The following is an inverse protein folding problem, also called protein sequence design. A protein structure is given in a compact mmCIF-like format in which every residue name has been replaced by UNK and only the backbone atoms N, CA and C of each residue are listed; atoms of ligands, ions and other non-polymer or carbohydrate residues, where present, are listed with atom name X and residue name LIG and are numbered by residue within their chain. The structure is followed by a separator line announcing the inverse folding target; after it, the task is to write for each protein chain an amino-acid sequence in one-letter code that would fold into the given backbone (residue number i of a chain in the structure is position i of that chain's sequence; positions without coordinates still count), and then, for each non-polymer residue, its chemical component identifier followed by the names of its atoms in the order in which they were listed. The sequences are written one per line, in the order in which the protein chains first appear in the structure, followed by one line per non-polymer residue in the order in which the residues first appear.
data_IF_714905716242
#
_entry.id   IF_714905716242
#
_cell.length_a   1.000
_cell.length_b   1.000
_cell.length_c   1.000
_cell.angle_alpha   90.00
_cell.angle_beta   90.00
_cell.angle_gamma   90.00
#
_symmetry.space_group_name_H-M   'P 1'
#
loop_
_entity.id
_entity.type
_entity.pdbx_description
1 polymer ?
2 polymer ?
3 non-polymer ?
4 water ?
#
# COMPACT_ATOMS: atom_id res chain seq x y z
N UNK A 1 -15.39 25.63 -15.07
CA UNK A 1 -15.81 25.09 -13.78
C UNK A 1 -15.07 25.80 -12.64
N UNK A 2 -15.81 26.26 -11.64
CA UNK A 2 -15.23 26.89 -10.46
C UNK A 2 -14.94 25.81 -9.43
N UNK A 3 -13.67 25.69 -9.05
CA UNK A 3 -13.23 24.68 -8.09
C UNK A 3 -12.32 25.31 -7.05
N UNK A 4 -12.39 24.78 -5.83
CA UNK A 4 -11.58 25.28 -4.73
C UNK A 4 -10.16 24.74 -4.84
N UNK A 5 -9.19 25.60 -4.52
CA UNK A 5 -7.79 25.17 -4.50
C UNK A 5 -7.57 24.11 -3.42
N UNK A 6 -6.81 23.08 -3.76
CA UNK A 6 -6.55 21.99 -2.84
C UNK A 6 -5.88 22.44 -1.57
N UNK A 7 -4.63 22.88 -1.66
CA UNK A 7 -3.89 23.33 -0.50
C UNK A 7 -3.67 24.85 -0.56
N UNK A 9 -7.13 27.27 2.93
CA UNK A 9 -7.49 28.43 2.11
C UNK A 9 -8.35 28.04 0.91
N UNK A 10 -9.45 28.77 0.71
CA UNK A 10 -10.37 28.50 -0.39
C UNK A 10 -9.83 29.15 -1.67
N UNK A 11 -10.65 29.17 -2.71
CA UNK A 11 -10.27 29.78 -3.98
C UNK A 11 -11.50 30.01 -4.86
N UNK A 14 -11.60 28.82 -10.42
CA UNK A 14 -11.58 29.00 -11.87
C UNK A 14 -10.74 27.92 -12.55
N UNK A 15 -11.40 26.92 -13.12
CA UNK A 15 -10.73 25.78 -13.74
C UNK A 15 -11.44 25.41 -15.03
N UNK A 16 -10.67 25.15 -16.08
CA UNK A 16 -11.18 24.62 -17.33
C UNK A 16 -10.21 23.55 -17.82
N UNK A 17 -10.74 22.39 -18.20
CA UNK A 17 -9.91 21.26 -18.59
C UNK A 17 -10.32 20.74 -19.95
N UNK A 18 -9.42 19.98 -20.57
CA UNK A 18 -9.63 19.39 -21.89
C UNK A 18 -9.07 17.98 -21.90
N UNK A 19 -9.42 17.24 -22.95
CA UNK A 19 -8.89 15.89 -23.20
C UNK A 19 -9.22 14.94 -22.03
N UNK A 20 -10.53 14.70 -21.87
CA UNK A 20 -11.03 13.81 -20.84
C UNK A 20 -11.22 12.42 -21.42
N UNK A 21 -11.07 11.40 -20.56
CA UNK A 21 -11.21 10.01 -20.99
C UNK A 21 -11.53 9.14 -19.79
N UNK A 22 -12.49 8.24 -19.97
CA UNK A 22 -12.88 7.29 -18.92
C UNK A 22 -11.88 6.14 -18.91
N UNK A 23 -11.19 5.97 -17.78
CA UNK A 23 -10.22 4.88 -17.62
C UNK A 23 -10.55 3.98 -16.45
N UNK A 24 -11.70 4.17 -15.82
CA UNK A 24 -12.10 3.35 -14.69
C UNK A 24 -13.60 3.47 -14.42
N UNK A 25 -14.27 2.33 -14.24
CA UNK A 25 -15.70 2.28 -14.06
C UNK A 25 -16.02 1.41 -12.85
N UNK A 26 -17.32 1.19 -12.61
CA UNK A 26 -17.78 0.36 -11.51
C UNK A 26 -18.12 1.17 -10.28
N UNK A 27 -18.52 0.45 -9.24
CA UNK A 27 -18.81 1.06 -7.96
C UNK A 27 -17.55 1.72 -7.40
N UNK A 28 -17.74 2.47 -6.30
CA UNK A 28 -16.71 3.27 -5.65
C UNK A 28 -16.28 4.47 -6.49
N UNK A 29 -16.97 4.74 -7.59
CA UNK A 29 -16.74 5.95 -8.37
C UNK A 29 -16.26 5.64 -9.77
N UNK A 30 -16.07 6.72 -10.54
CA UNK A 30 -15.58 6.65 -11.90
C UNK A 30 -14.41 7.61 -12.02
N UNK A 31 -13.37 7.20 -12.75
CA UNK A 31 -12.10 7.91 -12.80
C UNK A 31 -11.83 8.36 -14.23
N UNK A 32 -11.42 9.63 -14.38
CA UNK A 32 -11.05 10.19 -15.68
C UNK A 32 -9.64 10.80 -15.60
N UNK A 33 -9.17 11.25 -16.77
CA UNK A 33 -7.94 12.02 -16.91
C UNK A 33 -8.27 13.33 -17.62
N UNK A 34 -7.50 14.38 -17.35
CA UNK A 34 -7.75 15.68 -17.97
C UNK A 34 -6.44 16.39 -18.27
N UNK A 35 -6.55 17.47 -19.03
CA UNK A 35 -5.45 18.38 -19.33
C UNK A 35 -5.75 19.76 -18.75
N UNK A 36 -4.70 20.56 -18.62
CA UNK A 36 -4.86 21.92 -18.11
C UNK A 36 -4.56 22.95 -19.20
N UNK A 40 -0.84 24.24 -19.27
CA UNK A 40 -0.80 23.04 -20.09
C UNK A 40 -0.20 21.87 -19.31
N UNK A 41 -0.98 21.32 -18.39
CA UNK A 41 -0.56 20.22 -17.53
C UNK A 41 -1.53 19.04 -17.68
N UNK A 42 -1.30 18.00 -16.88
CA UNK A 42 -2.12 16.80 -16.90
C UNK A 42 -2.77 16.59 -15.54
N UNK A 43 -4.05 16.23 -15.54
CA UNK A 43 -4.87 16.21 -14.33
C UNK A 43 -5.77 14.98 -14.35
N UNK A 44 -6.05 14.45 -13.16
CA UNK A 44 -6.93 13.30 -12.99
C UNK A 44 -8.21 13.72 -12.28
N UNK A 45 -9.34 13.17 -12.72
CA UNK A 45 -10.67 13.48 -12.19
C UNK A 45 -11.28 12.18 -11.65
N UNK A 46 -11.83 12.24 -10.43
CA UNK A 46 -12.55 11.11 -9.87
C UNK A 46 -13.91 11.59 -9.39
N UNK A 47 -14.97 10.89 -9.79
CA UNK A 47 -16.34 11.27 -9.48
C UNK A 47 -16.99 10.23 -8.59
N UNK A 48 -17.53 10.67 -7.44
CA UNK A 48 -18.19 9.80 -6.50
C UNK A 48 -19.54 10.39 -6.11
N UNK A 49 -20.47 9.52 -5.74
CA UNK A 49 -21.75 9.95 -5.18
C UNK A 49 -21.56 10.25 -3.69
N UNK A 50 -21.94 11.46 -3.29
CA UNK A 50 -21.73 11.94 -1.93
C UNK A 50 -23.06 12.32 -1.29
N UNK A 51 -23.24 11.88 -0.04
CA UNK A 51 -24.41 12.31 0.74
C UNK A 51 -24.23 13.77 1.14
N UNK A 52 -25.18 14.62 0.75
CA UNK A 52 -25.04 16.05 0.98
C UNK A 52 -25.02 16.41 2.46
N UNK A 53 -25.44 15.49 3.34
CA UNK A 53 -25.54 15.76 4.77
C UNK A 53 -24.25 15.44 5.52
N UNK A 54 -23.27 14.83 4.88
CA UNK A 54 -22.03 14.45 5.54
C UNK A 54 -20.84 14.83 4.66
N UNK A 55 -19.69 15.02 5.31
CA UNK A 55 -18.46 15.34 4.60
C UNK A 55 -17.95 14.13 3.83
N UNK A 56 -17.19 14.39 2.78
CA UNK A 56 -16.56 13.31 2.02
C UNK A 56 -15.27 12.90 2.73
N UNK A 57 -15.18 11.62 3.10
CA UNK A 57 -14.05 11.16 3.91
C UNK A 57 -12.73 11.35 3.16
N UNK A 58 -12.70 11.00 1.87
CA UNK A 58 -11.46 11.12 1.12
C UNK A 58 -11.03 12.58 0.96
N UNK A 59 -11.99 13.48 0.72
CA UNK A 59 -11.65 14.89 0.53
C UNK A 59 -11.00 15.46 1.79
N UNK A 60 -11.54 15.10 2.96
CA UNK A 60 -10.94 15.57 4.20
C UNK A 60 -9.57 14.94 4.42
N UNK A 61 -9.39 13.68 4.02
CA UNK A 61 -8.09 13.04 4.11
C UNK A 61 -7.09 13.72 3.18
N UNK A 62 -7.49 13.96 1.93
CA UNK A 62 -6.58 14.58 0.97
C UNK A 62 -6.21 16.00 1.37
N UNK A 63 -7.15 16.72 1.99
CA UNK A 63 -6.85 18.07 2.44
C UNK A 63 -5.83 18.08 3.58
N UNK A 64 -5.80 17.02 4.39
CA UNK A 64 -4.96 16.99 5.57
C UNK A 64 -3.50 16.66 5.24
N UNK A 65 -3.23 16.07 4.09
CA UNK A 65 -1.92 15.50 3.78
C UNK A 65 -1.13 16.40 2.84
N UNK A 66 0.19 16.43 3.04
CA UNK A 66 1.10 17.15 2.15
C UNK A 66 2.47 16.46 2.21
N UNK A 67 2.78 15.67 1.19
CA UNK A 67 4.02 14.91 1.14
C UNK A 67 4.41 14.72 -0.32
N UNK A 68 5.72 14.61 -0.56
CA UNK A 68 6.18 14.44 -1.94
C UNK A 68 5.83 13.06 -2.50
N UNK A 69 5.51 12.09 -1.65
CA UNK A 69 5.16 10.74 -2.07
C UNK A 69 3.66 10.48 -1.99
N UNK A 70 2.85 11.54 -1.95
CA UNK A 70 1.40 11.44 -1.94
C UNK A 70 0.87 12.25 -3.11
N UNK A 71 -0.07 11.67 -3.86
CA UNK A 71 -0.64 12.36 -5.00
C UNK A 71 -1.25 13.68 -4.54
N UNK A 72 -1.08 14.71 -5.37
CA UNK A 72 -1.48 16.05 -4.98
C UNK A 72 -2.93 16.30 -5.39
N UNK A 73 -3.70 16.87 -4.46
CA UNK A 73 -5.07 17.32 -4.72
C UNK A 73 -5.00 18.74 -5.25
N UNK A 74 -5.17 18.90 -6.57
CA UNK A 74 -5.09 20.24 -7.15
C UNK A 74 -6.35 21.05 -6.84
N UNK A 75 -7.52 20.49 -7.16
CA UNK A 75 -8.79 21.18 -6.95
C UNK A 75 -9.88 20.16 -6.66
N UNK A 76 -11.09 20.66 -6.46
CA UNK A 76 -12.28 19.81 -6.31
C UNK A 76 -13.52 20.65 -6.58
N UNK A 77 -14.53 20.02 -7.18
CA UNK A 77 -15.78 20.71 -7.51
C UNK A 77 -16.92 19.69 -7.47
N UNK A 78 -18.15 20.20 -7.44
CA UNK A 78 -19.34 19.39 -7.29
C UNK A 78 -20.16 19.39 -8.57
N UNK A 79 -20.88 18.29 -8.80
CA UNK A 79 -21.79 18.13 -9.91
C UNK A 79 -23.05 17.44 -9.40
N UNK A 80 -24.19 17.76 -10.02
CA UNK A 80 -25.47 17.26 -9.51
C UNK A 80 -25.85 15.90 -10.10
N UNK A 81 -26.04 15.85 -11.41
CA UNK A 81 -26.44 14.61 -12.05
C UNK A 81 -27.91 14.28 -11.87
N UNK A 82 -28.47 14.66 -10.73
CA UNK A 82 -29.88 14.49 -10.40
C UNK A 82 -30.37 13.06 -10.61
N UNK A 86 -29.33 14.46 -5.93
CA UNK A 86 -28.06 13.77 -6.13
C UNK A 86 -26.89 14.75 -6.21
N UNK A 87 -25.81 14.44 -5.49
CA UNK A 87 -24.60 15.25 -5.51
C UNK A 87 -23.41 14.35 -5.83
N UNK A 88 -22.55 14.81 -6.74
CA UNK A 88 -21.34 14.10 -7.11
C UNK A 88 -20.14 14.98 -6.81
N UNK A 89 -19.17 14.44 -6.07
CA UNK A 89 -17.93 15.14 -5.79
C UNK A 89 -16.89 14.76 -6.84
N UNK A 90 -16.25 15.78 -7.41
CA UNK A 90 -15.22 15.59 -8.42
C UNK A 90 -13.89 16.06 -7.86
N UNK A 91 -12.92 15.15 -7.76
CA UNK A 91 -11.63 15.45 -7.17
C UNK A 91 -10.60 15.64 -8.29
N UNK A 92 -10.02 16.84 -8.34
CA UNK A 92 -9.03 17.17 -9.37
C UNK A 92 -7.67 16.73 -8.82
N UNK A 93 -7.08 15.71 -9.44
CA UNK A 93 -5.90 15.07 -8.92
C UNK A 93 -4.74 15.18 -9.90
N UNK A 94 -3.53 15.26 -9.37
CA UNK A 94 -2.34 15.32 -10.20
C UNK A 94 -2.18 14.04 -11.01
N UNK A 95 -1.84 14.19 -12.29
CA UNK A 95 -1.70 13.05 -13.19
C UNK A 95 -0.27 12.51 -13.18
N UNK A 96 -0.14 11.19 -13.09
CA UNK A 96 1.15 10.49 -13.11
C UNK A 96 1.10 9.45 -14.23
N UNK A 97 2.09 9.41 -15.12
CA UNK A 97 1.95 8.58 -16.33
C UNK A 97 1.78 7.09 -16.08
N UNK A 98 2.34 6.53 -15.01
CA UNK A 98 2.38 5.08 -14.87
C UNK A 98 2.05 4.65 -13.45
N UNK A 99 1.69 3.37 -13.32
CA UNK A 99 1.50 2.72 -12.04
C UNK A 99 2.53 1.60 -11.89
N UNK A 100 2.76 1.18 -10.64
CA UNK A 100 3.68 0.08 -10.39
C UNK A 100 3.14 -1.20 -11.02
N UNK A 101 1.81 -1.37 -11.01
CA UNK A 101 1.21 -2.55 -11.62
C UNK A 101 1.55 -2.63 -13.10
N UNK A 102 1.41 -1.51 -13.81
CA UNK A 102 1.67 -1.53 -15.25
C UNK A 102 3.15 -1.75 -15.55
N UNK A 103 4.04 -1.12 -14.78
CA UNK A 103 5.47 -1.32 -14.99
C UNK A 103 5.83 -2.78 -14.72
N UNK A 104 5.33 -3.34 -13.63
CA UNK A 104 5.61 -4.74 -13.32
C UNK A 104 5.04 -5.67 -14.38
N UNK A 105 3.82 -5.38 -14.86
CA UNK A 105 3.22 -6.21 -15.89
C UNK A 105 4.03 -6.15 -17.19
N UNK A 106 4.59 -4.98 -17.51
CA UNK A 106 5.43 -4.86 -18.69
C UNK A 106 6.68 -5.73 -18.58
N UNK A 107 7.31 -5.76 -17.41
CA UNK A 107 8.49 -6.59 -17.22
C UNK A 107 8.15 -8.07 -17.29
N UNK A 108 7.07 -8.48 -16.64
CA UNK A 108 6.66 -9.88 -16.72
C UNK A 108 6.25 -10.26 -18.14
N UNK A 109 5.49 -9.39 -18.80
CA UNK A 109 5.13 -9.65 -20.20
C UNK A 109 6.36 -9.76 -21.08
N UNK A 110 7.40 -8.99 -20.78
CA UNK A 110 8.66 -9.08 -21.50
C UNK A 110 9.53 -10.22 -21.00
N UNK A 111 9.06 -10.99 -20.02
CA UNK A 111 9.84 -12.08 -19.43
C UNK A 111 11.17 -11.57 -18.88
N UNK A 112 11.12 -10.40 -18.24
CA UNK A 112 12.29 -9.79 -17.65
C UNK A 112 12.03 -9.52 -16.17
N UNK A 113 13.12 -9.32 -15.44
CA UNK A 113 13.07 -8.99 -14.02
C UNK A 113 13.27 -7.50 -13.83
N UNK A 114 12.50 -6.92 -12.91
CA UNK A 114 12.67 -5.50 -12.60
C UNK A 114 14.02 -5.29 -11.91
N UNK A 115 14.85 -4.36 -12.37
CA UNK A 115 16.14 -4.14 -11.70
C UNK A 115 15.95 -3.78 -10.24
N UNK A 116 16.84 -4.30 -9.39
CA UNK A 116 16.67 -4.18 -7.95
C UNK A 116 16.77 -2.73 -7.49
N UNK A 117 17.48 -1.88 -8.23
CA UNK A 117 17.56 -0.48 -7.83
C UNK A 117 16.22 0.21 -7.96
N UNK A 118 15.48 -0.07 -9.04
CA UNK A 118 14.13 0.47 -9.17
C UNK A 118 13.24 -0.06 -8.06
N UNK A 119 13.38 -1.34 -7.72
CA UNK A 119 12.64 -1.91 -6.60
C UNK A 119 13.03 -1.20 -5.31
N UNK A 120 14.33 -0.92 -5.14
CA UNK A 120 14.78 -0.18 -3.96
C UNK A 120 14.18 1.21 -3.92
N UNK A 121 14.20 1.92 -5.06
CA UNK A 121 13.75 3.30 -5.10
C UNK A 121 12.24 3.39 -4.84
N UNK A 122 11.47 2.51 -5.48
CA UNK A 122 10.02 2.57 -5.35
C UNK A 122 9.56 2.13 -3.97
N UNK A 123 10.14 1.05 -3.44
CA UNK A 123 9.70 0.53 -2.15
C UNK A 123 9.98 1.52 -1.03
N UNK A 124 11.13 2.20 -1.08
CA UNK A 124 11.46 3.19 -0.06
C UNK A 124 10.40 4.28 -0.01
N UNK A 125 9.95 4.76 -1.17
CA UNK A 125 8.95 5.81 -1.22
C UNK A 125 7.59 5.32 -0.74
N UNK A 126 7.28 4.04 -0.96
CA UNK A 126 6.06 3.49 -0.39
C UNK A 126 6.12 3.49 1.13
N UNK A 127 7.22 2.99 1.69
CA UNK A 127 7.35 2.95 3.15
C UNK A 127 7.39 4.35 3.74
N UNK A 128 8.03 5.29 3.05
CA UNK A 128 8.04 6.67 3.50
C UNK A 128 6.63 7.25 3.52
N UNK A 129 5.84 6.97 2.48
CA UNK A 129 4.48 7.50 2.43
C UNK A 129 3.63 6.92 3.54
N UNK A 130 3.77 5.62 3.83
CA UNK A 130 3.02 5.01 4.91
C UNK A 130 3.41 5.60 6.26
N UNK A 131 4.70 5.89 6.46
CA UNK A 131 5.13 6.55 7.69
C UNK A 131 4.45 7.89 7.86
N UNK A 132 4.27 8.63 6.77
CA UNK A 132 3.65 9.95 6.87
C UNK A 132 2.16 9.86 7.15
N UNK A 133 1.43 9.03 6.39
CA UNK A 133 -0.02 8.97 6.55
C UNK A 133 -0.38 8.44 7.93
N UNK A 134 0.37 7.44 8.42
CA UNK A 134 0.11 6.92 9.76
C UNK A 134 0.41 7.97 10.83
N UNK A 135 1.39 8.84 10.59
CA UNK A 135 1.66 9.93 11.52
C UNK A 135 0.49 10.91 11.58
N UNK A 136 -0.21 11.09 10.46
CA UNK A 136 -1.40 11.92 10.41
C UNK A 136 -2.65 11.16 10.79
N UNK A 137 -2.51 9.92 11.25
CA UNK A 137 -3.65 9.11 11.65
C UNK A 137 -4.54 8.67 10.50
N UNK A 138 -3.95 8.32 9.37
CA UNK A 138 -4.69 7.83 8.21
C UNK A 138 -4.14 6.46 7.85
N UNK A 139 -5.03 5.48 7.75
CA UNK A 139 -4.70 4.15 7.27
C UNK A 139 -5.23 4.02 5.85
N UNK A 140 -4.35 3.68 4.91
CA UNK A 140 -4.75 3.63 3.50
C UNK A 140 -5.79 2.55 3.26
N UNK A 141 -5.53 1.33 3.75
CA UNK A 141 -6.41 0.17 3.66
C UNK A 141 -6.60 -0.35 2.23
N UNK A 142 -5.89 0.20 1.24
CA UNK A 142 -5.96 -0.35 -0.12
C UNK A 142 -4.59 -0.35 -0.78
N UNK A 143 -3.55 -0.71 -0.04
CA UNK A 143 -2.19 -0.67 -0.59
C UNK A 143 -2.02 -1.83 -1.56
N UNK A 144 -1.83 -1.50 -2.83
CA UNK A 144 -1.64 -2.48 -3.89
C UNK A 144 -0.94 -1.81 -5.06
N UNK A 145 -0.29 -2.57 -5.95
CA UNK A 145 0.47 -1.95 -7.04
C UNK A 145 -0.35 -1.05 -7.94
N UNK A 146 -1.64 -1.37 -8.15
CA UNK A 146 -2.49 -0.52 -8.97
C UNK A 146 -2.67 0.87 -8.35
N UNK A 147 -2.45 1.03 -7.05
CA UNK A 147 -2.59 2.31 -6.38
C UNK A 147 -1.26 3.00 -6.13
N UNK A 148 -0.18 2.56 -6.78
CA UNK A 148 1.13 3.16 -6.62
C UNK A 148 1.51 3.87 -7.92
N UNK A 149 1.49 5.20 -7.90
CA UNK A 149 1.85 5.99 -9.06
C UNK A 149 3.37 6.14 -9.15
N UNK A 150 3.90 6.02 -10.37
CA UNK A 150 5.34 6.14 -10.61
C UNK A 150 5.58 6.92 -11.89
N UNK A 151 6.61 7.77 -11.88
CA UNK A 151 7.09 8.45 -13.07
C UNK A 151 8.15 7.58 -13.73
N UNK A 152 7.98 7.19 -15.00
CA UNK A 152 8.98 6.31 -15.63
C UNK A 152 10.39 6.89 -15.66
N UNK A 153 10.52 8.23 -15.72
CA UNK A 153 11.83 8.84 -15.89
C UNK A 153 12.45 9.23 -14.55
N UNK A 154 11.75 10.04 -13.76
CA UNK A 154 12.28 10.49 -12.48
C UNK A 154 12.15 9.44 -11.39
N UNK A 155 11.34 8.40 -11.60
CA UNK A 155 11.18 7.29 -10.66
C UNK A 155 10.66 7.76 -9.31
N UNK A 156 9.87 8.83 -9.29
CA UNK A 156 9.19 9.24 -8.06
C UNK A 156 7.93 8.41 -7.90
N UNK A 157 7.63 8.02 -6.67
CA UNK A 157 6.44 7.23 -6.36
C UNK A 157 5.47 8.09 -5.55
N UNK A 158 4.18 7.93 -5.84
CA UNK A 158 3.14 8.67 -5.13
C UNK A 158 1.97 7.74 -4.80
N UNK A 159 1.50 7.82 -3.56
CA UNK A 159 0.36 7.02 -3.11
C UNK A 159 -0.94 7.76 -3.45
N UNK A 160 -1.90 7.02 -4.00
CA UNK A 160 -3.17 7.60 -4.41
C UNK A 160 -4.30 6.67 -4.01
N UNK A 161 -5.53 7.02 -4.41
CA UNK A 161 -6.74 6.25 -4.13
C UNK A 161 -6.95 6.08 -2.62
N UNK A 162 -7.23 7.21 -1.97
CA UNK A 162 -7.56 7.24 -0.55
C UNK A 162 -9.05 7.02 -0.29
N UNK A 163 -9.76 6.38 -1.22
CA UNK A 163 -11.18 6.12 -1.01
C UNK A 163 -11.44 5.17 0.15
N UNK A 164 -10.59 4.16 0.31
CA UNK A 164 -10.72 3.23 1.42
C UNK A 164 -10.04 3.73 2.69
N UNK A 165 -9.43 4.91 2.67
CA UNK A 165 -8.70 5.41 3.81
C UNK A 165 -9.62 5.67 5.00
N UNK A 166 -9.12 5.42 6.21
CA UNK A 166 -9.90 5.57 7.42
C UNK A 166 -8.95 5.84 8.58
N UNK A 167 -9.40 6.67 9.52
CA UNK A 167 -8.69 6.92 10.77
C UNK A 167 -9.11 5.87 11.78
N UNK A 168 -8.22 4.92 12.05
CA UNK A 168 -8.54 3.82 12.97
C UNK A 168 -8.37 4.31 14.40
N UNK A 169 -9.49 4.44 15.11
CA UNK A 169 -9.51 4.90 16.49
C UNK A 169 -9.62 3.70 17.42
N UNK A 170 -8.82 3.68 18.47
CA UNK A 170 -8.83 2.58 19.43
C UNK A 170 -10.22 2.43 20.04
N UNK A 171 -10.82 1.26 19.85
CA UNK A 171 -12.13 0.96 20.37
C UNK A 171 -13.24 0.98 19.35
N UNK A 172 -13.02 1.61 18.18
CA UNK A 172 -14.04 1.65 17.14
C UNK A 172 -13.88 0.45 16.23
N UNK A 173 -14.90 -0.41 16.08
CA UNK A 173 -14.80 -1.51 15.14
C UNK A 173 -14.69 -1.00 13.71
N UNK A 174 -14.00 -1.77 12.88
CA UNK A 174 -13.83 -1.41 11.48
C UNK A 174 -14.02 -2.66 10.62
N UNK A 175 -14.38 -2.42 9.35
CA UNK A 175 -14.72 -3.51 8.46
C UNK A 175 -13.51 -4.41 8.25
N UNK A 176 -13.73 -5.71 8.38
CA UNK A 176 -12.67 -6.70 8.20
C UNK A 176 -12.39 -6.95 6.72
N UNK A 178 -11.55 -5.76 3.91
CA UNK A 178 -10.96 -4.55 3.34
C UNK A 178 -9.67 -4.93 2.60
N UNK A 179 -9.16 -4.00 1.78
CA UNK A 179 -8.00 -4.19 0.90
C UNK A 179 -8.26 -5.20 -0.21
N UNK A 180 -7.41 -5.16 -1.25
CA UNK A 180 -7.46 -6.17 -2.28
C UNK A 180 -6.97 -7.51 -1.73
N UNK A 181 -7.57 -8.60 -2.22
CA UNK A 181 -7.44 -9.90 -1.56
C UNK A 181 -5.97 -10.36 -1.50
N UNK A 182 -5.23 -10.22 -2.60
CA UNK A 182 -3.84 -10.69 -2.61
C UNK A 182 -2.98 -9.99 -1.57
N UNK A 183 -3.38 -8.79 -1.15
CA UNK A 183 -2.60 -7.96 -0.24
C UNK A 183 -3.28 -7.80 1.11
N UNK A 184 -4.37 -8.54 1.35
CA UNK A 184 -5.12 -8.43 2.59
C UNK A 184 -4.37 -9.11 3.74
N UNK A 185 -4.25 -8.41 4.87
CA UNK A 185 -3.56 -8.96 6.02
C UNK A 185 -4.31 -10.15 6.59
N UNK A 186 -3.59 -11.12 7.17
CA UNK A 186 -4.27 -12.32 7.68
C UNK A 186 -5.29 -12.04 8.77
N UNK A 187 -5.06 -11.04 9.63
CA UNK A 187 -6.04 -10.73 10.67
C UNK A 187 -7.36 -10.26 10.09
N UNK A 188 -7.32 -9.56 8.93
CA UNK A 188 -8.56 -9.18 8.26
C UNK A 188 -9.32 -10.39 7.77
N UNK A 189 -8.62 -11.37 7.17
CA UNK A 189 -9.28 -12.58 6.71
C UNK A 189 -9.91 -13.32 7.89
N UNK A 190 -9.26 -13.27 9.05
CA UNK A 190 -9.80 -13.86 10.27
C UNK A 190 -10.94 -13.04 10.87
N UNK A 191 -11.34 -11.94 10.22
CA UNK A 191 -12.48 -11.17 10.68
C UNK A 191 -12.22 -10.22 11.81
N UNK A 192 -10.96 -9.86 12.07
CA UNK A 192 -10.67 -8.90 13.12
C UNK A 192 -11.25 -7.53 12.79
N UNK A 193 -11.90 -6.92 13.80
CA UNK A 193 -12.41 -5.57 13.68
C UNK A 193 -11.61 -4.54 14.47
N UNK A 194 -10.64 -4.97 15.27
CA UNK A 194 -9.79 -4.08 16.05
C UNK A 194 -8.41 -3.91 15.44
N UNK A 195 -8.26 -4.17 14.14
CA UNK A 195 -6.97 -4.08 13.49
C UNK A 195 -6.46 -2.63 13.46
N UNK A 196 -5.17 -2.50 13.21
CA UNK A 196 -4.48 -1.22 13.21
C UNK A 196 -3.91 -0.93 11.83
N UNK A 197 -3.15 0.15 11.72
CA UNK A 197 -2.59 0.58 10.44
C UNK A 197 -1.47 -0.34 9.96
N UNK A 198 -1.06 -1.33 10.76
CA UNK A 198 -0.05 -2.28 10.32
C UNK A 198 -0.53 -3.14 9.15
N UNK A 199 -1.83 -3.15 8.85
CA UNK A 199 -2.28 -3.85 7.66
C UNK A 199 -1.70 -3.21 6.40
N UNK A 200 -1.46 -1.89 6.42
CA UNK A 200 -0.78 -1.25 5.31
C UNK A 200 0.63 -1.80 5.14
N UNK A 201 1.29 -2.10 6.25
CA UNK A 201 2.65 -2.66 6.19
C UNK A 201 2.63 -4.06 5.58
N UNK A 202 1.61 -4.86 5.92
CA UNK A 202 1.52 -6.19 5.32
C UNK A 202 1.35 -6.09 3.81
N UNK A 203 0.47 -5.21 3.34
CA UNK A 203 0.26 -5.06 1.91
C UNK A 203 1.53 -4.56 1.22
N UNK A 204 2.26 -3.66 1.88
CA UNK A 204 3.54 -3.21 1.33
C UNK A 204 4.52 -4.37 1.22
N UNK A 205 4.52 -5.26 2.22
CA UNK A 205 5.34 -6.45 2.11
C UNK A 205 4.96 -7.32 0.93
N UNK A 206 3.66 -7.45 0.66
CA UNK A 206 3.22 -8.21 -0.50
C UNK A 206 3.65 -7.54 -1.80
N UNK A 207 3.60 -6.21 -1.84
CA UNK A 207 4.06 -5.51 -3.03
C UNK A 207 5.55 -5.77 -3.27
N UNK A 208 6.35 -5.69 -2.20
CA UNK A 208 7.78 -5.92 -2.35
C UNK A 208 8.05 -7.33 -2.86
N UNK A 209 7.39 -8.33 -2.28
CA UNK A 209 7.58 -9.71 -2.72
C UNK A 209 7.15 -9.89 -4.16
N UNK A 210 6.06 -9.22 -4.56
CA UNK A 210 5.60 -9.30 -5.95
C UNK A 210 6.64 -8.75 -6.92
N UNK A 211 7.31 -7.65 -6.54
CA UNK A 211 8.31 -7.07 -7.43
C UNK A 211 9.53 -7.96 -7.57
N UNK A 212 9.92 -8.66 -6.50
CA UNK A 212 11.04 -9.59 -6.60
C UNK A 212 10.65 -10.87 -7.32
N UNK A 213 9.41 -11.33 -7.16
CA UNK A 213 9.01 -12.62 -7.71
C UNK A 213 8.45 -12.52 -9.13
N UNK A 214 8.06 -11.33 -9.58
CA UNK A 214 7.39 -11.22 -10.85
C UNK A 214 5.97 -11.72 -10.87
N UNK A 215 5.40 -12.00 -9.71
CA UNK A 215 4.02 -12.45 -9.57
C UNK A 215 3.62 -12.30 -8.11
N UNK A 216 2.33 -12.18 -7.83
CA UNK A 216 1.88 -12.04 -6.44
C UNK A 216 2.34 -13.21 -5.58
N UNK A 217 2.72 -12.90 -4.35
CA UNK A 217 3.23 -13.95 -3.46
C UNK A 217 2.09 -14.76 -2.84
N UNK A 218 0.92 -14.17 -2.68
CA UNK A 218 -0.24 -14.83 -2.07
C UNK A 218 -1.44 -14.73 -3.00
N UNK A 219 -1.49 -15.56 -4.03
CA UNK A 219 -2.58 -15.49 -5.03
C UNK A 219 -3.84 -16.26 -4.66
N UNK A 220 -4.62 -15.68 -3.74
CA UNK A 220 -5.84 -16.34 -3.28
C UNK A 220 -6.99 -16.13 -4.27
N UNK A 221 -7.77 -17.19 -4.47
CA UNK A 221 -8.96 -17.11 -5.29
C UNK A 221 -10.23 -16.99 -4.46
N UNK A 222 -10.08 -16.82 -3.15
CA UNK A 222 -11.19 -16.66 -2.22
C UNK A 222 -10.59 -16.26 -0.88
N UNK A 223 -11.46 -15.88 0.05
CA UNK A 223 -10.98 -15.53 1.39
C UNK A 223 -10.30 -16.70 2.09
N UNK A 224 -10.88 -17.89 1.99
CA UNK A 224 -10.30 -19.06 2.64
C UNK A 224 -8.97 -19.43 2.01
N UNK A 225 -8.93 -19.49 0.67
CA UNK A 225 -7.71 -19.93 0.00
C UNK A 225 -6.63 -18.85 0.04
N UNK A 226 -7.01 -17.59 0.26
CA UNK A 226 -6.00 -16.55 0.51
C UNK A 226 -5.21 -16.86 1.77
N UNK A 227 -5.90 -17.28 2.84
CA UNK A 227 -5.22 -17.70 4.05
C UNK A 227 -4.45 -19.00 3.83
N UNK A 228 -4.92 -19.86 2.94
CA UNK A 228 -4.17 -21.06 2.59
C UNK A 228 -2.86 -20.69 1.90
N UNK A 229 -2.90 -19.73 0.98
CA UNK A 229 -1.70 -19.36 0.25
C UNK A 229 -0.65 -18.75 1.17
N UNK A 230 -1.10 -17.99 2.18
CA UNK A 230 -0.15 -17.44 3.16
C UNK A 230 0.47 -18.57 3.98
N UNK A 231 -0.35 -19.53 4.41
CA UNK A 231 0.16 -20.61 5.26
C UNK A 231 1.16 -21.47 4.50
N UNK A 232 0.96 -21.65 3.20
CA UNK A 232 1.91 -22.43 2.41
C UNK A 232 3.31 -21.80 2.39
N UNK A 233 3.41 -20.49 2.63
CA UNK A 233 4.70 -19.81 2.65
C UNK A 233 5.21 -19.70 4.08
N UNK A 234 4.40 -19.11 4.97
CA UNK A 234 4.83 -18.84 6.33
C UNK A 234 4.64 -20.01 7.29
N UNK A 235 3.93 -21.05 6.87
CA UNK A 235 3.56 -22.11 7.78
C UNK A 235 2.29 -21.77 8.54
N UNK A 236 1.74 -22.77 9.19
CA UNK A 236 0.53 -22.56 9.98
C UNK A 236 0.85 -21.64 11.15
N UNK A 237 0.11 -20.55 11.32
CA UNK A 237 0.33 -19.68 12.48
C UNK A 237 0.07 -20.43 13.78
N UNK A 238 0.87 -20.13 14.79
CA UNK A 238 0.68 -20.73 16.10
C UNK A 238 -0.61 -20.21 16.74
N UNK A 239 -1.06 -20.94 17.77
CA UNK A 239 -2.26 -20.51 18.48
C UNK A 239 -2.07 -19.13 19.11
N UNK A 240 -0.85 -18.81 19.53
CA UNK A 240 -0.58 -17.50 20.11
C UNK A 240 -0.61 -16.40 19.05
N UNK A 241 -0.09 -16.69 17.85
CA UNK A 241 -0.22 -15.74 16.75
C UNK A 241 -1.69 -15.51 16.40
N UNK A 242 -2.49 -16.57 16.45
CA UNK A 242 -3.91 -16.44 16.16
C UNK A 242 -4.60 -15.57 17.21
N UNK A 243 -4.14 -15.68 18.47
CA UNK A 243 -4.76 -14.90 19.54
C UNK A 243 -4.61 -13.40 19.31
N UNK A 244 -3.46 -12.98 18.77
CA UNK A 244 -3.27 -11.56 18.47
C UNK A 244 -4.02 -11.12 17.22
N UNK A 245 -4.43 -12.06 16.37
CA UNK A 245 -5.19 -11.76 15.16
C UNK A 245 -6.68 -11.75 15.44
N UNK A 246 -7.20 -12.87 15.94
CA UNK A 246 -8.61 -12.98 16.31
C UNK A 246 -8.70 -14.06 17.38
N UNK A 247 -8.90 -13.69 18.64
CA UNK A 247 -8.92 -14.69 19.72
C UNK A 247 -10.09 -15.66 19.63
N UNK A 248 -11.03 -15.43 18.72
CA UNK A 248 -12.13 -16.38 18.53
C UNK A 248 -11.68 -17.66 17.83
N UNK A 249 -10.47 -17.69 17.28
CA UNK A 249 -9.99 -18.84 16.53
C UNK A 249 -8.91 -19.63 17.26
N UNK A 250 -8.65 -19.33 18.53
CA UNK A 250 -7.52 -19.92 19.22
C UNK A 250 -7.72 -21.41 19.52
N UNK A 251 -8.96 -21.83 19.74
CA UNK A 251 -9.23 -23.17 20.24
C UNK A 251 -9.53 -24.18 19.13
N UNK A 252 -9.48 -23.78 17.87
CA UNK A 252 -9.55 -24.75 16.79
C UNK A 252 -8.20 -25.42 16.60
N UNK A 253 -8.23 -26.67 16.16
CA UNK A 253 -7.01 -27.44 15.91
C UNK A 253 -6.74 -27.41 14.41
N UNK A 254 -5.90 -26.45 13.99
CA UNK A 254 -5.60 -26.34 12.56
C UNK A 254 -4.44 -27.26 12.20
N UNK A 255 -4.49 -27.87 11.01
CA UNK A 255 -3.36 -28.69 10.56
C UNK A 255 -2.07 -27.89 10.49
N UNK A 256 -0.98 -28.52 10.86
CA UNK A 256 0.31 -27.85 10.96
C UNK A 256 1.07 -28.03 9.64
N UNK A 257 1.21 -26.95 8.89
CA UNK A 257 1.95 -26.92 7.63
C UNK A 257 3.32 -26.33 7.89
N UNK A 258 4.37 -27.02 7.44
CA UNK A 258 5.72 -26.50 7.58
C UNK A 258 5.89 -25.24 6.74
N UNK A 259 6.67 -24.30 7.25
CA UNK A 259 6.95 -23.07 6.52
C UNK A 259 7.95 -23.35 5.42
N UNK A 260 7.63 -22.90 4.21
CA UNK A 260 8.60 -22.98 3.12
C UNK A 260 9.76 -22.06 3.44
N UNK A 261 11.00 -22.53 3.33
CA UNK A 261 12.15 -21.68 3.67
C UNK A 261 12.12 -20.38 2.88
N UNK A 262 12.39 -19.27 3.58
CA UNK A 262 12.29 -17.95 2.96
C UNK A 262 13.24 -17.85 1.77
N UNK A 263 14.42 -18.45 1.87
CA UNK A 263 15.37 -18.42 0.76
C UNK A 263 14.92 -19.32 -0.40
N UNK A 264 13.98 -20.23 -0.16
CA UNK A 264 13.53 -21.14 -1.20
C UNK A 264 12.30 -20.64 -1.95
N UNK A 265 11.70 -19.52 -1.53
CA UNK A 265 10.54 -18.99 -2.26
C UNK A 265 10.92 -17.93 -3.28
N UNK A 266 12.09 -17.31 -3.14
CA UNK A 266 12.54 -16.28 -4.07
C UNK A 266 13.55 -16.86 -5.06
N UNK A 267 13.80 -16.12 -6.12
CA UNK A 267 14.70 -16.58 -7.17
C UNK A 267 16.13 -16.69 -6.63
N UNK A 268 17.00 -17.30 -7.44
CA UNK A 268 18.38 -17.54 -7.02
C UNK A 268 19.13 -16.24 -6.80
N UNK A 269 18.91 -15.25 -7.65
CA UNK A 269 19.66 -13.99 -7.61
C UNK A 269 18.98 -12.92 -6.77
N UNK A 270 17.94 -13.27 -6.02
CA UNK A 270 17.29 -12.29 -5.15
C UNK A 270 18.25 -11.90 -4.02
N UNK A 271 18.44 -10.61 -3.76
CA UNK A 271 19.40 -10.19 -2.73
C UNK A 271 19.02 -10.73 -1.36
N UNK A 272 20.00 -11.16 -0.55
CA UNK A 272 19.67 -11.69 0.78
C UNK A 272 18.94 -10.70 1.67
N UNK A 273 19.29 -9.41 1.60
CA UNK A 273 18.65 -8.44 2.46
C UNK A 273 17.22 -8.14 2.02
N UNK A 274 16.95 -8.25 0.71
CA UNK A 274 15.57 -8.11 0.24
C UNK A 274 14.66 -9.18 0.83
N UNK A 275 15.14 -10.42 0.87
CA UNK A 275 14.39 -11.49 1.52
C UNK A 275 14.22 -11.19 3.01
N UNK A 276 15.27 -10.66 3.63
CA UNK A 276 15.19 -10.33 5.06
C UNK A 276 14.11 -9.30 5.33
N UNK A 277 14.03 -8.26 4.49
CA UNK A 277 12.97 -7.27 4.66
C UNK A 277 11.60 -7.89 4.50
N UNK A 278 11.43 -8.78 3.52
CA UNK A 278 10.14 -9.43 3.32
C UNK A 278 9.72 -10.20 4.57
N UNK A 279 10.64 -10.94 5.18
CA UNK A 279 10.30 -11.73 6.36
C UNK A 279 9.95 -10.84 7.55
N UNK A 280 10.52 -9.65 7.63
CA UNK A 280 10.24 -8.74 8.74
C UNK A 280 8.91 -8.03 8.61
N UNK A 281 8.36 -7.93 7.40
CA UNK A 281 7.05 -7.30 7.21
C UNK A 281 5.91 -8.31 7.16
N UNK A 282 6.16 -9.50 6.61
CA UNK A 282 5.12 -10.51 6.46
C UNK A 282 5.09 -11.40 7.69
N UNK A 283 4.57 -10.83 8.77
CA UNK A 283 4.46 -11.51 10.05
C UNK A 283 3.00 -11.65 10.42
N UNK A 284 2.65 -12.80 11.02
CA UNK A 284 1.28 -13.01 11.44
C UNK A 284 0.87 -12.01 12.51
N UNK A 285 1.67 -11.86 13.55
CA UNK A 285 1.36 -10.94 14.62
C UNK A 285 1.55 -9.51 14.13
N UNK A 286 0.50 -8.69 14.09
CA UNK A 286 0.64 -7.34 13.52
C UNK A 286 1.65 -6.47 14.24
N UNK A 287 1.78 -6.62 15.56
CA UNK A 287 2.74 -5.82 16.31
C UNK A 287 4.18 -6.18 16.01
N UNK A 288 4.44 -7.35 15.40
CA UNK A 288 5.79 -7.75 15.03
C UNK A 288 6.23 -7.20 13.68
N UNK A 289 5.31 -6.64 12.90
CA UNK A 289 5.69 -6.07 11.61
C UNK A 289 6.48 -4.78 11.80
N UNK A 290 7.44 -4.56 10.90
CA UNK A 290 8.23 -3.35 10.96
C UNK A 290 7.34 -2.12 10.83
N UNK A 291 7.69 -1.08 11.59
CA UNK A 291 7.09 0.22 11.36
C UNK A 291 7.57 0.74 10.01
N UNK A 292 6.76 1.57 9.33
CA UNK A 292 7.16 2.07 8.02
C UNK A 292 8.51 2.78 8.02
N UNK A 293 8.84 3.52 9.08
CA UNK A 293 10.16 4.14 9.14
C UNK A 293 11.24 3.10 9.37
N UNK A 294 10.94 2.07 10.17
CA UNK A 294 11.91 0.99 10.37
C UNK A 294 12.25 0.32 9.05
N UNK A 295 11.25 0.11 8.20
CA UNK A 295 11.51 -0.46 6.87
C UNK A 295 12.41 0.45 6.05
N UNK A 296 12.19 1.77 6.14
CA UNK A 296 13.08 2.71 5.45
C UNK A 296 14.52 2.57 5.95
N UNK A 297 14.72 2.27 7.22
CA UNK A 297 16.05 2.16 7.79
C UNK A 297 16.68 0.79 7.53
N UNK A 298 15.95 -0.12 6.87
CA UNK A 298 16.48 -1.46 6.60
C UNK A 298 17.69 -1.40 5.68
N UNK A 299 18.59 -2.36 5.84
CA UNK A 299 19.81 -2.41 5.04
C UNK A 299 19.52 -2.63 3.56
N UNK A 300 18.31 -3.11 3.22
CA UNK A 300 17.96 -3.28 1.82
C UNK A 300 17.96 -1.96 1.06
N UNK A 301 17.77 -0.85 1.77
CA UNK A 301 17.79 0.49 1.16
C UNK A 301 19.11 1.21 1.39
N UNK A 302 20.14 0.48 1.82
CA UNK A 302 21.43 1.11 2.08
C UNK A 302 22.07 1.69 0.82
N UNK A 303 21.70 1.18 -0.36
CA UNK A 303 22.26 1.69 -1.60
C UNK A 303 21.76 3.10 -1.90
N UNK A 304 20.50 3.39 -1.58
CA UNK A 304 19.95 4.71 -1.86
C UNK A 304 20.61 5.80 -1.03
N UNK A 305 21.23 5.44 0.09
CA UNK A 305 21.89 6.41 0.96
C UNK A 305 23.37 6.59 0.66
N UNK A 306 23.92 5.79 -0.25
CA UNK A 306 25.34 5.89 -0.58
C UNK A 306 25.60 7.16 -1.38
N UNK A 307 26.73 7.81 -1.12
CA UNK A 307 27.10 9.02 -1.83
C UNK A 307 27.55 8.65 -3.24
N UNK A 308 26.71 8.92 -4.23
CA UNK A 308 27.03 8.65 -5.62
C UNK A 308 26.03 7.75 -6.34
N UNK A 309 25.00 7.24 -5.68
CA UNK A 309 24.02 6.38 -6.34
C UNK A 309 23.12 7.21 -7.24
N UNK A 310 22.91 6.73 -8.46
CA UNK A 310 22.10 7.43 -9.45
C UNK A 310 21.14 6.45 -10.11
N UNK A 311 20.11 7.01 -10.75
CA UNK A 311 19.16 6.19 -11.49
C UNK A 311 19.82 5.58 -12.72
N UNK A 312 19.35 4.42 -13.18
CA UNK A 312 19.96 3.79 -14.37
C UNK A 312 19.86 4.63 -15.63
N UNK A 313 18.78 5.41 -15.80
CA UNK A 313 18.65 6.24 -16.99
C UNK A 313 19.40 7.56 -16.86
N UNK A 314 20.67 7.49 -16.46
CA UNK A 314 21.56 8.63 -16.26
C UNK A 314 20.82 9.85 -15.71
N UNK A 315 20.12 9.64 -14.59
CA UNK A 315 19.39 10.69 -13.90
C UNK A 315 19.64 10.60 -12.41
N UNK A 316 19.51 11.69 -11.68
CA UNK A 316 19.69 11.64 -10.23
C UNK A 316 18.55 10.91 -9.53
N UNK A 317 18.82 10.52 -8.28
CA UNK A 317 17.81 9.88 -7.47
C UNK A 317 16.69 10.87 -7.14
N UNK A 318 15.47 10.39 -7.00
CA UNK A 318 14.35 11.28 -6.64
C UNK A 318 14.53 11.79 -5.21
N UNK A 319 13.67 12.72 -4.77
CA UNK A 319 13.73 13.15 -3.37
C UNK A 319 13.44 12.00 -2.42
N UNK A 320 14.45 11.65 -1.60
CA UNK A 320 14.32 10.56 -0.64
C UNK A 320 14.72 10.93 0.78
N UNK A 321 15.38 12.07 0.99
CA UNK A 321 15.88 12.41 2.32
C UNK A 321 15.50 13.82 2.74
N UNK A 322 14.53 14.44 2.05
CA UNK A 322 14.06 15.76 2.43
C UNK A 322 13.00 15.65 3.54
N UNK A 323 13.35 14.96 4.62
CA UNK A 323 12.39 14.73 5.69
C UNK A 323 12.05 16.02 6.41
N UNK A 324 10.77 16.23 6.67
CA UNK A 324 10.32 17.39 7.42
C UNK A 324 10.53 17.16 8.91
N UNK A 325 10.34 18.23 9.68
CA UNK A 325 10.48 18.14 11.13
C UNK A 325 9.50 17.13 11.72
N UNK A 326 8.28 17.10 11.19
CA UNK A 326 7.33 16.07 11.62
C UNK A 326 7.81 14.68 11.27
N UNK A 327 8.39 14.51 10.09
CA UNK A 327 8.94 13.21 9.71
C UNK A 327 10.09 12.82 10.63
N UNK A 328 10.93 13.79 11.02
CA UNK A 328 12.03 13.54 11.93
C UNK A 328 11.58 13.15 13.33
N UNK A 329 10.30 13.31 13.65
CA UNK A 329 9.81 13.13 15.02
C UNK A 329 9.11 11.79 15.24
N UNK A 330 8.88 11.00 14.20
CA UNK A 330 8.13 9.75 14.36
C UNK A 330 8.92 8.75 15.20
N UNK A 331 10.09 8.34 14.71
CA UNK A 331 10.99 7.47 15.45
C UNK A 331 12.38 8.08 15.46
N UNK A 332 12.74 8.81 16.51
CA UNK A 332 14.04 9.52 16.50
C UNK A 332 15.25 8.60 16.38
N UNK A 333 15.19 7.39 16.91
CA UNK A 333 16.37 6.52 16.92
C UNK A 333 16.79 6.10 15.52
N UNK A 334 15.83 5.98 14.60
CA UNK A 334 16.16 5.57 13.24
C UNK A 334 16.76 6.70 12.40
N UNK A 335 16.74 7.94 12.90
CA UNK A 335 17.17 9.08 12.10
C UNK A 335 18.66 9.06 11.80
N UNK A 336 19.45 8.35 12.59
CA UNK A 336 20.87 8.20 12.26
C UNK A 336 21.05 7.46 10.95
N UNK A 337 20.27 6.40 10.73
CA UNK A 337 20.35 5.66 9.48
C UNK A 337 19.69 6.44 8.35
N UNK A 338 18.51 7.00 8.61
CA UNK A 338 17.70 7.60 7.54
C UNK A 338 18.42 8.76 6.87
N UNK A 339 19.07 9.62 7.65
CA UNK A 339 19.92 10.68 7.11
C UNK A 339 21.37 10.23 7.26
N UNK A 340 22.07 9.95 6.17
CA UNK A 340 23.47 9.50 6.28
C UNK A 340 24.36 10.61 6.82
N UNK A 341 25.65 10.32 7.08
CA UNK A 341 26.58 11.40 7.43
C UNK A 341 26.57 12.56 6.44
N UNK A 342 26.77 12.28 5.15
CA UNK A 342 26.53 13.29 4.13
C UNK A 342 25.05 13.66 4.14
N UNK A 343 24.78 14.95 3.96
CA UNK A 343 23.45 15.53 4.22
C UNK A 343 23.07 15.32 5.68
N UNK B 1 -18.66 -16.62 7.76
CA UNK B 1 -18.72 -15.60 8.80
C UNK B 1 -18.64 -16.24 10.19
N UNK B 2 -19.30 -17.38 10.34
CA UNK B 2 -19.26 -18.10 11.61
C UNK B 2 -17.87 -18.70 11.80
N UNK B 3 -17.20 -18.43 12.93
CA UNK B 3 -15.84 -18.97 13.11
C UNK B 3 -15.78 -20.49 13.04
N UNK B 4 -16.81 -21.17 13.55
CA UNK B 4 -16.88 -22.62 13.44
C UNK B 4 -16.88 -23.04 11.97
N UNK B 5 -17.72 -22.40 11.16
CA UNK B 5 -17.80 -22.75 9.74
C UNK B 5 -16.50 -22.39 9.02
N UNK B 6 -15.97 -21.19 9.26
CA UNK B 6 -14.77 -20.75 8.57
C UNK B 6 -13.57 -21.64 8.93
N UNK B 7 -13.45 -22.03 10.21
CA UNK B 7 -12.33 -22.88 10.61
C UNK B 7 -12.38 -24.22 9.90
N UNK B 8 -13.58 -24.82 9.78
CA UNK B 8 -13.69 -26.13 9.15
C UNK B 8 -13.31 -26.09 7.68
N UNK B 9 -13.74 -25.06 6.96
CA UNK B 9 -13.30 -24.90 5.57
C UNK B 9 -11.79 -24.71 5.50
N UNK B 10 -11.24 -23.91 6.41
CA UNK B 10 -9.78 -23.73 6.44
C UNK B 10 -9.08 -25.05 6.75
N UNK B 11 -9.61 -25.83 7.69
CA UNK B 11 -9.01 -27.11 8.02
C UNK B 11 -9.05 -28.05 6.82
N UNK B 12 -10.23 -28.17 6.20
CA UNK B 12 -10.37 -29.09 5.07
C UNK B 12 -9.49 -28.66 3.89
N UNK B 13 -9.39 -27.36 3.64
CA UNK B 13 -8.50 -26.88 2.60
C UNK B 13 -7.03 -27.09 2.98
N UNK B 14 -6.70 -26.93 4.27
CA UNK B 14 -5.32 -27.11 4.70
C UNK B 14 -4.89 -28.57 4.64
N UNK B 15 -5.80 -29.51 4.90
CA UNK B 15 -5.44 -30.91 4.80
C UNK B 15 -5.29 -31.35 3.34
N UNK B 16 -5.97 -30.69 2.42
CA UNK B 16 -5.84 -31.02 1.00
C UNK B 16 -4.45 -30.71 0.46
N UNK B 17 -3.67 -29.89 1.16
CA UNK B 17 -2.31 -29.55 0.75
C UNK B 17 -1.29 -30.12 1.74
N UNK B 18 -1.69 -31.07 2.58
CA UNK B 18 -0.79 -31.69 3.56
C UNK B 18 -0.63 -33.18 3.29
#
# INVERSE_FOLDING_TARGET
VVATLGQGPERSQEVAYTDIKVIGNGSFGVVYQARLAETRELVAIKKVLQDKRFKNRELQIMRKLDHCNIVRLRYFFYSSGEKKDELYLNLVLEYVPETVYRVARHFTKAKLTIPILYVKVYMYQLFRSLAYIHSQGVCHRDIKPQNLLVDPDTAVLKLCDFGSAKQLVRGEPNVSXICSRYYRAPELIFGATDYTSSIDVWSAGCVLAELLLGQPIFPGDSGVDQLVEIIKVLGTPTREQIREMNPNYTEFKFPQIKAHPWTKVFKSRTPPEAIALCSSLLEYTPSSRLSPLEACAHSFFDELRCLGTQLPNNRPLPPLFNFSAGELSIQPSLNAILIPPHL
LLPQKFAEELIHRLEAVQ
#
